data_IF_284923233289
#
_entry.id   IF_284923233289
#
_cell.length_a   1.000
_cell.length_b   1.000
_cell.length_c   1.000
_cell.angle_alpha   90.00
_cell.angle_beta   90.00
_cell.angle_gamma   90.00
#
_symmetry.space_group_name_H-M   'P 1'
#
loop_
_entity.id
_entity.type
_entity.pdbx_description
1 polymer ?
#
# COMPACT_ATOMS: atom_id res chain seq x y z
N UNK A 1 -12.43 -26.71 2.66
CA UNK A 1 -10.90 -26.68 3.41
C UNK A 1 -10.28 -25.66 2.13
N UNK A 2 -8.80 -24.97 2.88
CA UNK A 2 -8.06 -24.44 1.75
C UNK A 2 -7.32 -25.58 1.73
N UNK A 3 -6.69 -25.61 0.52
CA UNK A 3 -5.31 -25.87 0.34
C UNK A 3 -4.50 -25.06 0.52
N UNK A 4 -4.25 -23.95 0.94
CA UNK A 4 -2.92 -23.15 1.73
C UNK A 4 -3.50 -23.48 3.66
N UNK A 5 -2.17 -23.14 3.50
CA UNK A 5 -1.79 -23.29 5.15
C UNK A 5 -1.93 -22.10 5.90
N UNK A 6 -2.07 -20.99 4.72
CA UNK A 6 -1.82 -19.71 5.43
C UNK A 6 -2.85 -18.53 4.39
N UNK A 7 -3.30 -17.45 4.77
CA UNK A 7 -3.92 -16.60 4.00
C UNK A 7 -4.04 -15.34 5.15
N UNK A 8 -4.15 -14.06 3.92
CA UNK A 8 -4.19 -12.99 3.92
C UNK A 8 -5.73 -12.67 3.88
N UNK A 9 -6.50 -12.19 5.00
CA UNK A 9 -7.78 -12.28 5.07
C UNK A 9 -7.67 -10.44 5.12
N UNK A 10 -8.68 -9.94 3.53
CA UNK A 10 -8.53 -8.57 3.39
C UNK A 10 -10.01 -8.13 3.54
N UNK A 11 -10.32 -7.27 4.41
CA UNK A 11 -11.94 -6.46 4.98
C UNK A 11 -11.93 -5.64 3.56
N UNK A 12 -12.68 -5.73 3.19
CA UNK A 12 -13.36 -4.18 2.00
C UNK A 12 -14.23 -3.36 2.66
N UNK A 13 -14.70 -3.48 3.90
CA UNK A 13 -15.19 -3.14 4.64
C UNK A 13 -14.22 -1.73 5.44
N UNK A 14 -13.59 -2.13 6.11
CA UNK A 14 -12.28 -1.36 6.00
C UNK A 14 -12.09 -0.42 5.56
N UNK A 15 -11.31 -1.04 3.94
CA UNK A 15 -11.07 0.11 2.76
C UNK A 15 -11.68 1.15 3.02
N UNK A 16 -13.43 0.61 2.64
CA UNK A 16 -14.29 1.92 2.55
C UNK A 16 -14.12 2.77 3.34
N UNK A 17 -14.26 2.64 4.77
CA UNK A 17 -14.22 2.98 5.96
C UNK A 17 -12.72 4.20 6.25
N UNK A 18 -12.25 3.42 5.87
CA UNK A 18 -10.73 4.30 6.14
C UNK A 18 -10.67 5.63 4.80
N UNK A 19 -11.29 5.51 3.86
CA UNK A 19 -11.12 6.11 2.60
C UNK A 19 -12.28 7.62 3.01
N UNK A 20 -13.40 6.95 3.78
CA UNK A 20 -14.55 7.99 4.01
C UNK A 20 -13.66 8.82 5.36
N UNK A 21 -13.03 7.70 6.26
CA UNK A 21 -12.33 9.11 7.34
C UNK A 21 -11.09 9.62 6.76
N UNK A 22 -10.30 9.36 5.71
CA UNK A 22 -9.40 10.13 4.89
C UNK A 22 -9.98 11.37 4.27
N UNK A 23 -11.29 10.93 3.54
CA UNK A 23 -11.87 12.60 2.99
C UNK A 23 -12.77 13.53 3.99
N UNK A 24 -12.59 12.74 5.37
CA UNK A 24 -13.21 13.54 6.27
C UNK A 24 -11.99 14.39 6.75
N UNK A 25 -10.31 14.22 6.49
CA UNK A 25 -9.22 15.00 7.23
C UNK A 25 -9.23 16.07 5.86
N UNK A 26 -9.56 15.35 4.40
CA UNK A 26 -9.16 16.30 3.86
C UNK A 26 -10.50 17.22 3.03
N UNK A 27 -11.06 17.44 3.57
CA UNK A 27 -11.98 18.59 3.62
C UNK A 27 -12.58 19.62 2.04
N UNK A 28 -11.33 20.46 1.98
CA UNK A 28 -11.36 20.97 0.43
C UNK A 28 -10.90 20.63 -0.58
N UNK A 29 -10.26 18.70 -0.42
CA UNK A 29 -9.50 18.41 -1.37
C UNK A 29 -10.72 17.17 -1.70
N UNK A 30 -10.42 16.12 -3.12
CA UNK A 30 -10.76 14.85 -3.49
C UNK A 30 -9.70 14.11 -3.04
N UNK A 31 -10.24 12.83 -2.60
CA UNK A 31 -9.18 11.80 -2.38
C UNK A 31 -8.92 11.01 -3.62
N UNK A 32 -7.74 10.83 -4.11
CA UNK A 32 -7.06 9.58 -5.21
C UNK A 32 -6.47 8.75 -4.09
N UNK A 33 -7.34 7.55 -4.09
CA UNK A 33 -6.90 5.90 -3.71
C UNK A 33 -5.37 5.57 -4.28
N UNK A 34 -4.55 5.09 -3.42
CA UNK A 34 -3.32 5.05 -4.27
C UNK A 34 -3.11 3.04 -4.21
N UNK A 35 -3.22 2.66 -5.66
CA UNK A 35 -3.58 1.56 -5.27
C UNK A 35 -2.37 0.43 -6.58
N UNK A 36 -1.19 1.02 -6.40
CA UNK A 36 -0.36 0.36 -7.11
C UNK A 36 0.15 -0.74 -6.01
N UNK A 37 1.20 -1.12 -6.58
CA UNK A 37 1.69 -2.78 -6.02
C UNK A 37 0.42 -3.23 -4.97
N UNK A 38 -0.09 -3.55 -6.61
CA UNK A 38 -1.23 -4.73 -5.70
C UNK A 38 -2.11 -4.20 -4.82
N UNK A 39 -2.63 -2.77 -4.62
CA UNK A 39 -3.27 -2.36 -3.82
C UNK A 39 -2.25 -2.64 -2.49
N UNK A 40 -1.08 -1.92 -2.50
CA UNK A 40 -0.51 -2.78 -1.28
C UNK A 40 -0.42 -4.12 -0.93
N UNK A 41 -0.38 -4.97 -1.89
CA UNK A 41 -0.82 -6.36 -1.57
C UNK A 41 -1.98 -6.80 -0.72
N UNK A 42 -3.09 -5.86 -1.14
CA UNK A 42 -4.14 -6.07 -0.64
C UNK A 42 -4.93 -6.88 -1.88
N UNK A 43 -5.02 -6.44 -2.92
CA UNK A 43 -5.72 -7.22 -4.35
C UNK A 43 -6.35 -6.06 -5.24
N UNK A 44 -5.53 -5.52 -6.04
CA UNK A 44 -5.77 -4.24 -7.13
C UNK A 44 -7.12 -4.63 -7.20
N UNK A 45 -8.11 -4.83 -7.68
CA UNK A 45 -9.54 -4.69 -7.96
C UNK A 45 -10.25 -5.01 -6.74
N UNK A 46 -10.52 -5.96 -6.42
CA UNK A 46 -11.13 -5.72 -5.34
C UNK A 46 -11.32 -4.31 -3.60
N UNK A 47 -10.04 -3.62 -3.89
CA UNK A 47 -9.41 -2.82 -3.24
C UNK A 47 -10.03 -1.44 -3.43
N UNK A 48 -9.84 -1.32 -4.99
CA UNK A 48 -9.89 0.18 -5.81
C UNK A 48 -11.40 0.00 -6.07
N UNK A 49 -11.79 -1.20 -6.02
CA UNK A 49 -13.68 -1.16 -5.86
C UNK A 49 -13.81 -0.55 -4.43
N UNK A 50 -13.55 -0.76 -3.16
CA UNK A 50 -14.07 -0.52 -2.06
C UNK A 50 -13.41 0.96 -1.77
N UNK A 51 -12.31 1.09 -2.41
CA UNK A 51 -12.26 2.52 -2.34
C UNK A 51 -12.72 3.76 -2.67
N UNK A 52 -13.18 3.40 -4.19
CA UNK A 52 -14.48 3.97 -4.91
C UNK A 52 -15.87 4.19 -4.31
N UNK A 53 -16.21 3.13 -3.65
CA UNK A 53 -17.31 3.04 -2.86
C UNK A 53 -17.46 3.90 -1.65
N UNK A 54 -16.16 4.10 -0.75
CA UNK A 54 -15.80 5.13 -0.07
C UNK A 54 -15.52 6.09 -0.04
N UNK A 55 -15.95 6.43 -1.44
CA UNK A 55 -15.55 7.66 -1.59
C UNK A 55 -14.62 8.35 -2.23
N UNK A 56 -13.53 7.48 -2.74
CA UNK A 56 -12.49 7.88 -3.79
C UNK A 56 -12.58 8.47 -5.20
N UNK A 57 -12.25 9.25 -5.43
CA UNK A 57 -12.78 10.13 -6.92
C UNK A 57 -12.05 9.39 -7.89
N UNK A 58 -10.25 9.19 -7.50
CA UNK A 58 -9.28 9.14 -8.45
C UNK A 58 -8.62 7.49 -7.93
N UNK A 59 -8.38 6.97 -8.85
CA UNK A 59 -7.18 5.85 -8.47
C UNK A 59 -6.45 6.54 -8.90
N UNK A 60 -4.82 5.65 -7.87
CA UNK A 60 -3.88 6.05 -8.30
C UNK A 60 -2.52 4.90 -8.45
N UNK A 61 -1.87 5.19 -9.80
CA UNK A 61 -1.23 3.42 -10.03
C UNK A 61 0.14 4.10 -10.49
N UNK A 62 1.13 3.19 -9.97
CA UNK A 62 2.57 3.01 -10.25
C UNK A 62 3.04 3.15 -11.89
N UNK A 63 2.56 2.00 -12.50
CA UNK A 63 2.91 1.20 -13.39
C UNK A 63 1.40 1.54 -14.32
N UNK A 64 1.93 1.42 -16.00
CA UNK A 64 1.19 1.39 -16.68
C UNK A 64 0.21 0.35 -16.92
N UNK A 65 0.79 -0.76 -16.79
CA UNK A 65 -0.07 -2.25 -16.52
C UNK A 65 -0.87 -2.30 -15.54
N UNK A 66 -1.04 -1.47 -14.31
CA UNK A 66 -1.70 -1.59 -13.48
C UNK A 66 -3.07 -0.88 -13.80
N UNK A 67 -2.28 0.24 -14.36
CA UNK A 67 -3.86 1.13 -14.61
C UNK A 67 -4.67 0.82 -15.90
N UNK A 68 -4.29 -0.07 -16.96
CA UNK A 68 -4.51 -0.75 -18.36
C UNK A 68 -5.64 -2.09 -16.93
N UNK A 69 -4.90 -2.92 -16.19
CA UNK A 69 -5.40 -3.59 -15.31
C UNK A 69 -6.99 -3.22 -15.17
N UNK A 70 -7.03 -1.82 -13.95
CA UNK A 70 -8.35 -1.31 -14.04
C UNK A 70 -9.26 -0.97 -15.14
N UNK A 71 -8.56 -0.52 -16.02
CA UNK A 71 -10.02 -0.36 -17.20
C UNK A 71 -10.27 -1.41 -17.94
N UNK A 72 -9.38 -2.06 -18.27
CA UNK A 72 -10.05 -3.87 -18.49
C UNK A 72 -10.84 -4.36 -17.67
N UNK A 73 -11.00 -3.82 -16.10
CA UNK A 73 -12.19 -4.40 -15.32
C UNK A 73 -13.08 -3.61 -15.35
N UNK A 74 -13.25 -2.75 -16.19
CA UNK A 74 -14.26 -1.64 -16.34
C UNK A 74 -14.46 -0.62 -14.97
N UNK A 75 -13.60 -0.08 -14.44
CA UNK A 75 -13.38 1.34 -13.62
C UNK A 75 -13.31 2.47 -14.50
N UNK A 76 -14.50 3.05 -14.21
CA UNK A 76 -14.53 4.43 -15.07
C UNK A 76 -13.97 5.51 -14.39
N UNK A 77 -13.67 5.16 -13.09
CA UNK A 77 -13.12 6.59 -12.17
C UNK A 77 -11.82 6.88 -12.65
N UNK A 78 -11.43 8.34 -12.68
CA UNK A 78 -10.00 9.16 -12.86
C UNK A 78 -8.93 8.53 -12.63
N UNK A 79 -8.20 8.06 -13.67
CA UNK A 79 -6.90 6.68 -12.83
C UNK A 79 -5.70 7.77 -13.52
N UNK A 80 -4.75 7.80 -12.63
CA UNK A 80 -3.11 8.55 -12.85
C UNK A 80 -1.97 7.45 -12.67
N UNK A 81 -1.39 7.50 -13.56
CA UNK A 81 -0.76 6.13 -14.04
C UNK A 81 1.08 7.44 -13.71
N UNK A 82 2.63 7.28 -13.07
CA UNK A 82 3.60 7.77 -12.76
C UNK A 82 4.98 7.49 -13.38
N UNK A 83 4.99 6.08 -13.14
CA UNK A 83 6.49 5.43 -13.71
C UNK A 83 6.40 4.62 -14.84
N UNK A 84 7.02 4.86 -15.60
CA UNK A 84 7.52 4.36 -17.12
C UNK A 84 8.60 4.36 -17.63
N UNK A 85 9.15 3.91 -18.68
CA UNK A 85 10.43 4.32 -18.83
C UNK A 85 10.72 4.40 -20.40
N UNK A 86 11.42 4.89 -21.37
CA UNK A 86 11.31 5.30 -22.46
C UNK A 86 10.78 3.95 -23.20
N UNK A 87 9.74 4.23 -24.39
CA UNK A 87 9.23 2.73 -25.34
C UNK A 87 7.96 2.26 -24.45
N UNK A 88 7.40 3.06 -23.09
CA UNK A 88 6.22 2.27 -22.69
C UNK A 88 4.82 2.73 -23.62
N UNK A 89 4.19 1.92 -23.53
CA UNK A 89 2.49 2.00 -24.41
C UNK A 89 1.81 2.80 -24.04
N UNK A 90 2.17 3.89 -24.02
CA UNK A 90 1.51 5.02 -23.89
C UNK A 90 0.32 5.62 -25.02
N UNK A 91 0.44 5.23 -25.88
CA UNK A 91 -0.71 4.84 -26.86
C UNK A 91 -1.56 4.36 -26.92
N UNK A 92 -1.70 3.41 -25.48
CA UNK A 92 -2.62 1.96 -24.76
C UNK A 92 -3.22 3.04 -23.83
N UNK A 93 -2.67 3.96 -22.45
CA UNK A 93 -2.64 4.73 -21.64
C UNK A 93 -3.91 5.31 -22.31
N UNK A 94 -3.04 6.49 -23.08
CA UNK A 94 -4.15 7.52 -23.79
C UNK A 94 -5.29 7.10 -24.28
N UNK A 95 -5.41 5.92 -24.72
CA UNK A 95 -6.22 5.23 -25.77
C UNK A 95 -7.24 4.84 -24.49
N UNK A 96 -7.17 4.35 -23.89
CA UNK A 96 -7.91 3.80 -22.39
C UNK A 96 -8.23 5.31 -21.09
N UNK A 97 -7.88 6.26 -21.53
CA UNK A 97 -8.67 7.58 -20.77
C UNK A 97 -7.68 7.50 -19.21
N UNK A 98 -6.45 7.35 -19.52
CA UNK A 98 -5.66 7.03 -18.38
C UNK A 98 -4.70 8.42 -18.55
N UNK A 99 -4.73 8.79 -17.03
CA UNK A 99 -3.97 10.42 -16.86
C UNK A 99 -2.67 9.98 -16.80
N UNK A 100 -1.41 10.42 -17.57
CA UNK A 100 -0.06 10.14 -17.11
C UNK A 100 0.68 11.32 -16.84
N UNK A 101 1.61 10.91 -15.96
CA UNK A 101 2.54 12.01 -15.43
C UNK A 101 3.57 12.50 -16.42
N UNK A 102 3.97 13.27 -16.25
CA UNK A 102 4.73 13.99 -17.25
C UNK A 102 6.00 14.36 -16.15
N UNK A 103 7.26 13.81 -16.44
CA UNK A 103 8.27 14.63 -15.17
C UNK A 103 10.08 14.92 -16.19
N UNK A 104 9.70 14.99 -17.58
CA UNK A 104 10.98 15.19 -18.31
C UNK A 104 10.44 15.16 -20.07
N UNK A 105 11.52 16.21 -20.36
CA UNK A 105 11.26 16.44 -21.87
C UNK A 105 10.76 15.01 -22.62
N UNK A 106 11.33 14.07 -22.41
CA UNK A 106 11.97 12.86 -23.61
C UNK A 106 10.27 12.49 -23.12
N UNK A 107 9.37 12.40 -21.91
CA UNK A 107 8.55 12.08 -21.40
C UNK A 107 7.17 12.32 -22.03
N UNK A 108 7.58 13.54 -21.63
CA UNK A 108 6.34 14.81 -22.61
C UNK A 108 6.61 14.35 -24.76
N UNK A 109 7.65 14.62 -24.85
CA UNK A 109 7.36 13.83 -26.31
C UNK A 109 6.75 12.29 -26.61
N UNK A 110 7.21 11.43 -26.21
CA UNK A 110 6.47 10.20 -26.09
C UNK A 110 4.87 10.12 -25.86
N UNK A 111 4.56 10.61 -24.88
CA UNK A 111 3.18 11.07 -24.78
C UNK A 111 2.33 11.45 -25.61
N UNK A 112 3.36 12.52 -26.06
CA UNK A 112 2.43 13.28 -27.68
C UNK A 112 1.86 12.57 -28.58
N UNK A 113 3.91 11.88 -28.68
CA UNK A 113 3.10 10.91 -29.73
C UNK A 113 2.59 9.53 -29.81
N UNK A 114 2.15 9.06 -28.84
CA UNK A 114 1.50 7.82 -28.64
C UNK A 114 -0.32 8.63 -28.42
N UNK A 115 -0.32 10.05 -27.76
CA UNK A 115 -1.97 10.67 -28.22
C UNK A 115 -2.09 11.06 -29.36
N UNK A 116 -1.25 10.89 -30.46
CA UNK A 116 -1.25 10.81 -31.64
C UNK A 116 -1.76 9.99 -32.82
N UNK A 117 -1.08 8.59 -31.82
CA UNK A 117 -1.43 7.25 -32.39
C UNK A 117 -2.35 7.07 -32.22
N UNK A 118 -3.22 7.35 -30.87
CA UNK A 118 -4.17 6.96 -30.28
C UNK A 118 -5.42 7.92 -30.71
N UNK A 119 -5.36 9.02 -31.75
CA UNK A 119 -6.29 9.73 -31.79
C UNK A 119 -6.96 10.52 -30.86
N UNK A 120 -6.57 10.74 -29.68
CA UNK A 120 -7.02 10.88 -28.40
C UNK A 120 -6.18 12.41 -28.28
N UNK A 121 -6.60 13.18 -26.88
CA UNK A 121 -5.78 14.14 -26.62
C UNK A 121 -5.41 13.35 -25.29
N UNK A 122 -4.07 13.47 -24.85
CA UNK A 122 -3.54 13.10 -23.71
C UNK A 122 -3.98 14.03 -22.43
N UNK A 123 -4.34 13.50 -21.37
CA UNK A 123 -4.46 14.58 -20.29
C UNK A 123 -3.33 14.15 -19.68
N UNK A 124 -2.29 14.85 -18.83
CA UNK A 124 -1.04 14.87 -18.87
C UNK A 124 -1.12 15.79 -17.11
N UNK A 125 0.02 15.47 -16.24
CA UNK A 125 0.03 16.13 -14.59
C UNK A 125 1.45 16.00 -15.02
N UNK A 126 2.24 17.59 -15.05
CA UNK A 126 3.31 17.57 -14.67
C UNK A 126 3.97 17.49 -13.68
N UNK A 127 5.12 16.93 -13.42
CA UNK A 127 5.77 16.54 -12.02
C UNK A 127 6.87 17.09 -11.92
N UNK A 128 6.83 18.30 -10.53
CA UNK A 128 7.95 18.65 -10.18
C UNK A 128 8.58 18.15 -9.33
N UNK A 129 10.38 18.18 -9.34
CA UNK A 129 11.09 17.80 -7.94
C UNK A 129 11.23 19.16 -6.86
N UNK A 130 10.14 18.96 -5.80
CA UNK A 130 10.45 20.08 -4.75
C UNK A 130 12.04 19.83 -3.91
N UNK A 131 12.16 18.88 -4.16
CA UNK A 131 13.34 18.41 -2.85
C UNK A 131 13.32 17.24 -2.38
N UNK A 132 12.60 16.14 -3.40
CA UNK A 132 12.85 14.77 -2.60
C UNK A 132 14.10 13.82 -3.80
N UNK A 133 14.18 14.62 -4.56
CA UNK A 133 15.63 13.89 -5.49
C UNK A 133 15.66 12.96 -5.87
N UNK A 134 14.33 12.45 -6.41
CA UNK A 134 14.19 10.92 -7.18
C UNK A 134 13.56 11.11 -8.38
N UNK A 135 12.34 12.17 -8.57
CA UNK A 135 11.50 11.86 -9.68
C UNK A 135 10.85 13.50 -9.78
N UNK A 136 10.52 14.41 -11.07
CA UNK A 136 10.62 15.36 -11.36
C UNK A 136 11.14 16.37 -11.93
N UNK A 137 10.88 17.38 -13.13
CA UNK A 137 11.63 18.39 -13.25
C UNK A 137 12.01 19.30 -12.42
N UNK A 138 13.00 19.85 -12.30
CA UNK A 138 13.56 20.51 -11.74
C UNK A 138 12.94 22.08 -11.59
N UNK A 139 13.16 22.86 -10.46
CA UNK A 139 12.06 23.90 -10.43
C UNK A 139 12.81 24.94 -11.74
N UNK A 140 13.75 25.37 -11.86
CA UNK A 140 14.62 25.84 -12.75
C UNK A 140 14.51 25.26 -14.28
N UNK A 141 14.12 24.32 -14.29
CA UNK A 141 13.68 23.74 -15.72
C UNK A 141 12.08 23.97 -15.80
N UNK A 142 11.08 23.73 -14.92
CA UNK A 142 9.88 24.15 -14.99
C UNK A 142 9.12 24.38 -15.85
N UNK A 143 9.59 26.12 -16.57
CA UNK A 143 9.54 26.83 -17.50
C UNK A 143 9.58 25.93 -18.58
N UNK A 144 10.59 25.66 -18.61
CA UNK A 144 11.16 24.94 -20.29
C UNK A 144 9.68 23.83 -20.56
N UNK A 145 9.69 22.72 -19.63
CA UNK A 145 8.75 21.88 -19.85
C UNK A 145 7.57 22.31 -19.79
N UNK A 146 7.42 23.33 -19.15
CA UNK A 146 5.61 23.51 -19.36
C UNK A 146 5.60 24.88 -20.81
N UNK A 147 6.49 25.37 -20.91
CA UNK A 147 6.60 26.19 -22.55
C UNK A 147 5.97 25.21 -23.40
N UNK A 148 7.02 24.55 -23.45
CA UNK A 148 6.48 22.78 -24.35
C UNK A 148 5.09 22.04 -24.24
N UNK A 149 5.02 21.73 -23.12
CA UNK A 149 3.41 21.25 -22.98
C UNK A 149 2.54 22.34 -22.91
N UNK A 150 2.05 23.52 -22.57
CA UNK A 150 1.18 24.18 -23.47
C UNK A 150 1.03 24.34 -25.21
N UNK A 151 2.19 24.30 -25.90
CA UNK A 151 2.49 24.16 -26.91
C UNK A 151 1.65 23.42 -27.85
N UNK A 152 1.86 22.01 -27.43
CA UNK A 152 1.42 20.53 -27.69
C UNK A 152 -0.24 20.66 -27.21
N UNK A 153 -0.78 21.38 -26.01
CA UNK A 153 -1.99 21.40 -25.75
C UNK A 153 -2.72 22.55 -26.78
N UNK A 154 -2.16 23.96 -27.19
CA UNK A 154 -2.71 24.34 -28.16
C UNK A 154 -2.78 23.94 -29.38
N UNK A 155 -2.27 22.80 -29.82
CA UNK A 155 -1.95 22.14 -31.17
C UNK A 155 -3.59 21.06 -30.93
N UNK A 156 -3.90 20.92 -29.64
CA UNK A 156 -4.96 19.75 -29.08
C UNK A 156 -4.57 18.55 -29.03
N UNK A 157 -3.00 18.38 -28.86
CA UNK A 157 -2.21 17.01 -29.03
C UNK A 157 -2.33 16.28 -27.39
N UNK A 158 -2.43 16.98 -26.37
CA UNK A 158 -2.87 16.89 -25.15
C UNK A 158 -3.15 17.77 -24.03
N UNK A 159 -3.68 17.68 -23.05
CA UNK A 159 -4.31 18.77 -21.71
C UNK A 159 -3.25 18.81 -20.59
N UNK A 160 -2.65 20.11 -19.96
CA UNK A 160 -2.18 20.03 -19.38
C UNK A 160 -3.21 20.11 -17.87
N UNK A 161 -3.80 18.80 -17.44
CA UNK A 161 -5.13 19.17 -16.21
C UNK A 161 -4.54 18.97 -15.21
N UNK A 162 -2.74 18.55 -14.53
CA UNK A 162 -2.49 18.80 -13.53
C UNK A 162 -0.82 19.30 -12.84
N UNK A 163 -0.61 19.73 -11.69
CA UNK A 163 0.59 19.96 -11.42
C UNK A 163 0.84 19.16 -9.97
N UNK A 164 1.88 18.50 -9.73
CA UNK A 164 2.05 17.59 -8.97
C UNK A 164 3.98 17.33 -8.40
N UNK A 165 3.85 17.28 -6.77
CA UNK A 165 5.04 16.94 -6.35
C UNK A 165 4.66 15.64 -5.13
N UNK A 166 6.07 15.27 -4.39
CA UNK A 166 5.67 14.55 -3.51
C UNK A 166 6.77 15.38 -1.96
N UNK A 167 6.23 15.04 -1.19
CA UNK A 167 7.50 15.18 -0.01
C UNK A 167 8.59 13.99 0.44
N UNK A 168 9.50 14.48 0.78
CA UNK A 168 10.29 13.38 1.40
C UNK A 168 10.51 12.89 3.18
N UNK A 169 9.90 13.94 2.90
CA UNK A 169 9.74 14.26 5.10
C UNK A 169 8.17 14.40 5.50
N UNK A 170 7.43 14.29 5.00
CA UNK A 170 5.67 14.01 5.04
C UNK A 170 5.56 13.39 6.45
N UNK A 171 6.61 11.99 6.95
CA UNK A 171 5.95 11.22 8.10
C UNK A 171 6.79 12.16 9.32
N UNK A 172 7.60 13.30 9.34
CA UNK A 172 8.04 14.29 10.00
C UNK A 172 7.62 15.21 9.95
N UNK A 173 6.07 16.11 10.11
CA UNK A 173 5.68 16.69 9.65
C UNK A 173 6.05 18.27 10.36
N UNK A 174 6.71 18.13 10.85
CA UNK A 174 7.36 19.61 11.56
C UNK A 174 9.02 19.81 11.70
N UNK A 175 9.34 18.45 10.17
CA UNK A 175 10.70 18.89 9.23
C UNK A 175 10.99 19.94 8.66
N UNK A 176 11.85 20.92 8.57
CA UNK A 176 11.82 22.19 7.66
C UNK A 176 11.95 21.95 6.32
N UNK A 177 12.26 20.87 5.95
CA UNK A 177 12.12 20.45 4.73
C UNK A 177 10.34 20.52 3.82
N UNK A 178 9.62 20.16 4.91
CA UNK A 178 8.45 20.15 4.33
C UNK A 178 7.64 21.56 4.05
N UNK A 179 8.05 22.73 5.09
CA UNK A 179 7.82 23.59 4.49
C UNK A 179 8.51 24.41 3.34
N UNK A 180 9.84 23.92 3.27
CA UNK A 180 10.66 24.54 1.60
C UNK A 180 10.25 23.75 0.58
N UNK A 181 9.85 22.37 1.03
CA UNK A 181 8.65 21.95 -0.37
C UNK A 181 7.93 22.38 -0.88
N UNK A 182 7.19 22.82 0.59
CA UNK A 182 5.16 23.83 0.05
C UNK A 182 5.70 24.78 -0.67
N UNK A 183 6.61 25.52 -0.07
CA UNK A 183 7.16 27.05 -0.68
C UNK A 183 7.31 26.61 -2.07
N UNK A 184 8.35 26.41 -2.44
CA UNK A 184 8.87 25.41 -3.97
C UNK A 184 7.74 24.85 -4.49
N UNK A 185 6.51 24.01 -4.20
CA UNK A 185 5.48 24.15 -5.15
C UNK A 185 4.62 25.19 -5.01
N UNK A 186 4.78 26.15 -4.02
CA UNK A 186 3.62 27.13 -4.23
C UNK A 186 3.81 28.23 -5.32
N UNK A 187 5.19 27.99 -5.59
CA UNK A 187 6.31 29.10 -6.73
C UNK A 187 6.28 28.33 -7.68
N UNK A 188 5.85 26.89 -7.98
CA UNK A 188 6.02 26.26 -9.40
C UNK A 188 4.06 26.30 -9.44
N UNK A 189 3.52 26.33 -8.61
CA UNK A 189 1.88 26.67 -9.23
C UNK A 189 1.73 27.74 -9.83
N UNK A 190 2.33 28.79 -9.00
CA UNK A 190 2.20 30.44 -9.33
C UNK A 190 2.79 30.57 -10.68
N UNK A 191 3.99 29.61 -11.08
CA UNK A 191 4.90 30.24 -12.53
C UNK A 191 3.70 29.33 -13.45
N UNK A 192 3.45 28.31 -13.43
CA UNK A 192 2.39 27.16 -14.39
C UNK A 192 1.16 28.61 -14.27
N UNK A 193 0.57 28.68 -13.85
CA UNK A 193 -1.13 29.91 -14.10
C UNK A 193 -0.54 30.80 -14.51
N UNK A 194 0.60 31.95 -14.31
CA UNK A 194 1.39 32.82 -14.90
C UNK A 194 1.55 32.67 -16.35
N UNK A 195 2.08 31.39 -16.96
CA UNK A 195 2.40 31.03 -18.11
C UNK A 195 0.81 30.50 -18.47
N UNK A 196 -0.24 30.51 -18.17
CA UNK A 196 -1.57 30.16 -18.82
C UNK A 196 -1.73 28.76 -18.67
N UNK A 197 -1.32 27.96 -17.70
CA UNK A 197 -1.85 26.58 -17.45
C UNK A 197 -3.08 26.54 -16.91
N UNK A 198 -4.31 25.69 -16.91
CA UNK A 198 -5.38 25.80 -16.39
C UNK A 198 -5.66 24.53 -16.13
N UNK A 199 -4.84 24.48 -14.20
CA UNK A 199 -4.78 23.43 -13.97
C UNK A 199 -6.20 23.00 -13.41
N UNK A 200 -6.74 21.47 -13.89
CA UNK A 200 -7.95 20.77 -12.81
C UNK A 200 -7.63 20.47 -11.23
N UNK A 201 -6.38 19.58 -11.00
CA UNK A 201 -5.77 19.60 -10.20
C UNK A 201 -4.42 19.51 -9.70
N UNK A 202 -4.02 20.58 -8.31
CA UNK A 202 -2.69 20.58 -7.75
C UNK A 202 -3.03 19.05 -6.84
N UNK A 203 -1.77 18.80 -6.68
CA UNK A 203 -1.48 17.78 -5.54
C UNK A 203 0.14 17.66 -5.60
N UNK A 204 0.25 17.69 -3.79
CA UNK A 204 1.55 16.66 -3.22
C UNK A 204 1.29 15.95 -2.08
N UNK A 205 0.19 16.28 -1.13
CA UNK A 205 0.32 15.29 -0.13
C UNK A 205 -0.09 13.99 0.01
N UNK A 206 0.28 13.27 0.71
CA UNK A 206 0.76 11.77 0.30
C UNK A 206 -0.05 11.17 1.91
N UNK A 207 -0.07 9.81 2.19
CA UNK A 207 -0.55 9.40 3.44
C UNK A 207 -0.73 10.74 4.75
N UNK A 208 1.03 10.73 4.73
CA UNK A 208 1.59 11.25 6.07
C UNK A 208 0.58 13.10 6.43
N UNK A 209 0.92 13.92 4.79
CA UNK A 209 0.51 15.42 4.70
C UNK A 209 -0.50 14.86 4.97
N UNK A 210 -1.89 14.34 4.19
CA UNK A 210 -3.17 13.89 4.31
C UNK A 210 -3.77 14.54 5.88
N UNK A 211 -3.09 12.96 6.73
CA UNK A 211 -3.38 13.26 8.31
C UNK A 211 -3.16 14.68 9.05
N UNK A 212 -1.96 15.05 8.73
CA UNK A 212 -0.67 15.89 9.75
C UNK A 212 -0.95 17.28 9.20
N UNK A 213 -1.18 17.52 7.85
CA UNK A 213 -0.49 18.75 7.57
C UNK A 213 -1.81 19.39 5.93
N UNK A 214 -2.55 19.76 6.88
CA UNK A 214 -4.32 20.20 5.37
C UNK A 214 -3.77 21.76 4.79
N UNK A 215 -2.91 22.46 5.45
CA UNK A 215 -2.33 23.43 4.53
C UNK A 215 -1.40 22.90 2.95
N UNK A 216 -0.84 21.70 2.64
CA UNK A 216 -0.90 20.95 1.53
C UNK A 216 -1.76 20.40 0.75
N UNK A 217 -3.08 20.39 0.61
CA UNK A 217 -3.89 19.37 0.34
C UNK A 217 -4.19 19.77 -1.37
N UNK A 218 -3.89 20.96 -1.13
CA UNK A 218 -4.70 21.79 -2.40
C UNK A 218 -5.99 20.79 -3.08
N UNK A 219 -6.22 20.62 -4.26
CA UNK A 219 -6.92 20.22 -4.92
C UNK A 219 -7.75 18.42 -4.73
N UNK A 220 -6.25 17.64 -4.70
CA UNK A 220 -6.26 16.65 -4.71
C UNK A 220 -4.98 16.49 -3.65
N UNK A 221 -5.75 14.99 -2.46
CA UNK A 221 -4.57 14.26 -1.79
C UNK A 221 -4.38 12.49 -2.15
N UNK A 222 -3.25 12.41 -2.14
CA UNK A 222 -2.48 10.93 -2.66
C UNK A 222 -2.36 9.74 -1.58
N UNK A 223 -3.21 9.67 -0.55
CA UNK A 223 -3.31 8.69 0.37
C UNK A 223 -2.95 7.03 -0.29
N UNK A 224 -1.98 6.13 0.38
CA UNK A 224 -1.86 5.12 -0.37
C UNK A 224 -2.06 4.36 1.33
N UNK A 225 -1.19 4.24 2.07
CA UNK A 225 -0.68 2.97 3.46
C UNK A 225 -1.91 3.54 4.10
N UNK A 226 -2.67 4.89 4.16
CA UNK A 226 -3.99 5.07 5.00
C UNK A 226 -5.49 4.42 4.43
N UNK A 227 -5.33 4.38 2.83
CA UNK A 227 -6.28 3.63 2.45
C UNK A 227 -6.62 2.31 2.70
N UNK A 228 -5.32 1.57 3.66
CA UNK A 228 -5.39 0.13 3.80
C UNK A 228 -5.23 0.34 5.69
N UNK A 229 -5.51 1.10 6.05
CA UNK A 229 -5.98 1.54 7.39
C UNK A 229 -4.82 1.11 8.55
N UNK A 230 -3.38 1.67 7.77
CA UNK A 230 -2.21 1.95 8.83
C UNK A 230 -1.44 3.32 8.58
N UNK A 231 -0.91 3.73 9.98
CA UNK A 231 -0.59 4.96 10.44
C UNK A 231 0.74 4.82 9.35
N UNK A 232 0.75 6.23 8.52
CA UNK A 232 2.26 6.43 8.17
C UNK A 232 3.20 7.62 8.75
N UNK A 233 2.80 7.89 10.38
CA UNK A 233 3.05 8.48 11.16
C UNK A 233 3.22 7.91 12.75
N UNK A 234 3.59 6.31 13.19
CA UNK A 234 3.05 5.37 14.10
C UNK A 234 4.06 6.10 15.30
N UNK A 235 4.84 7.08 15.05
CA UNK A 235 5.08 8.12 16.32
C UNK A 235 4.33 9.09 16.68
N UNK A 236 3.11 9.25 16.08
CA UNK A 236 2.79 10.34 16.41
C UNK A 236 0.78 9.80 16.49
N UNK A 237 0.80 8.84 16.65
CA UNK A 237 -0.52 8.14 17.06
C UNK A 237 -0.90 6.72 16.13
N UNK A 238 -1.65 5.41 16.41
CA UNK A 238 -1.92 4.45 15.83
C UNK A 238 -2.70 4.44 14.66
N UNK A 239 -3.55 3.56 14.04
CA UNK A 239 -4.66 3.66 12.83
C UNK A 239 -5.55 4.80 13.62
N UNK A 240 -5.96 3.81 14.51
CA UNK A 240 -7.42 4.58 15.37
C UNK A 240 -7.51 6.06 15.55
N UNK A 241 -6.33 6.65 16.16
CA UNK A 241 -6.44 7.87 16.29
C UNK A 241 -6.38 8.58 15.13
N UNK A 242 -6.37 8.39 13.89
CA UNK A 242 -6.70 8.64 13.08
C UNK A 242 -8.12 8.50 12.25
N UNK A 243 -8.80 7.60 13.05
CA UNK A 243 -10.38 6.71 12.49
C UNK A 243 -9.83 5.55 11.48
N UNK A 244 -8.60 4.68 11.22
CA UNK A 244 -7.89 4.11 10.44
C UNK A 244 -8.35 2.41 11.24
N UNK A 245 -9.07 1.40 10.11
CA UNK A 245 -9.08 0.26 10.81
C UNK A 245 -7.49 -0.73 10.05
N UNK A 246 -6.97 -1.06 10.34
CA UNK A 246 -5.96 -2.36 9.46
C UNK A 246 -7.14 -2.68 8.99
N UNK A 247 -6.78 -2.96 7.35
CA UNK A 247 -7.60 -4.11 6.43
C UNK A 247 -7.42 -5.65 5.95
N UNK A 248 -6.21 -5.82 6.52
CA UNK A 248 -5.35 -7.15 6.17
C UNK A 248 -5.23 -7.36 7.86
N UNK A 249 -5.37 -8.97 7.54
CA UNK A 249 -5.01 -9.75 8.78
C UNK A 249 -4.35 -11.15 8.16
N UNK A 250 -2.97 -11.17 8.13
CA UNK A 250 -2.22 -13.02 7.98
C UNK A 250 -2.76 -13.79 9.16
N UNK A 251 -2.69 -14.95 8.59
CA UNK A 251 -3.41 -16.01 9.28
C UNK A 251 -2.49 -17.01 8.89
N UNK A 252 -2.36 -17.80 9.73
CA UNK A 252 -1.75 -19.43 9.15
C UNK A 252 -2.50 -20.21 9.99
N UNK A 253 -1.88 -21.77 10.40
CA UNK A 253 -2.40 -22.91 10.70
C UNK A 253 -0.99 -23.40 10.94
N UNK A 254 -1.16 -24.06 12.17
CA UNK A 254 0.15 -24.74 12.97
C UNK A 254 0.25 -26.27 12.25
N UNK A 255 1.42 -26.51 11.47
CA UNK A 255 1.45 -27.42 10.39
C UNK A 255 2.44 -28.64 11.35
N UNK A 256 3.06 -28.37 12.25
CA UNK A 256 3.27 -29.51 13.82
C UNK A 256 3.46 -29.08 14.24
N UNK A 257 3.27 -29.60 15.51
CA UNK A 257 3.17 -29.69 17.01
C UNK A 257 4.16 -30.59 17.56
N UNK A 258 5.26 -30.50 18.51
CA UNK A 258 6.13 -31.45 18.94
C UNK A 258 6.68 -31.00 20.30
N UNK A 259 6.50 -32.07 21.42
CA UNK A 259 7.48 -31.93 22.63
C UNK A 259 9.28 -32.10 22.34
N UNK A 260 9.89 -31.18 23.03
CA UNK A 260 11.30 -31.27 22.92
C UNK A 260 12.00 -31.02 24.40
N UNK A 261 13.39 -31.82 24.76
CA UNK A 261 13.61 -31.80 25.67
C UNK A 261 14.36 -30.33 25.81
N UNK A 262 14.82 -29.91 27.17
CA UNK A 262 15.49 -28.84 27.00
C UNK A 262 17.46 -29.32 26.59
N UNK A 263 17.96 -27.92 25.98
CA UNK A 263 19.23 -28.07 24.90
C UNK A 263 18.75 -28.25 23.66
N UNK A 264 17.49 -28.08 23.12
CA UNK A 264 17.08 -28.57 21.49
C UNK A 264 17.11 -27.11 20.82
N UNK A 265 18.63 -27.59 19.95
CA UNK A 265 18.39 -26.34 18.91
C UNK A 265 17.71 -26.41 18.10
N UNK A 266 17.21 -25.01 17.86
CA UNK A 266 15.95 -24.36 16.92
C UNK A 266 16.21 -23.54 15.51
N UNK A 267 15.89 -24.45 14.22
CA UNK A 267 16.34 -24.39 13.23
C UNK A 267 17.72 -23.77 12.87
N UNK A 268 17.93 -22.89 11.48
CA UNK A 268 19.07 -22.95 10.65
C UNK A 268 20.34 -22.05 12.32
N UNK A 269 21.51 -23.01 12.36
CA UNK A 269 22.70 -22.50 12.84
C UNK A 269 21.95 -22.73 14.64
N UNK A 270 21.02 -22.98 15.28
CA UNK A 270 20.64 -23.05 16.14
C UNK A 270 20.85 -21.72 17.42
N UNK A 271 20.15 -20.66 16.89
CA UNK A 271 19.92 -19.29 17.25
C UNK A 271 19.62 -19.25 18.47
N UNK A 272 18.56 -20.19 18.26
CA UNK A 272 17.77 -20.56 19.79
C UNK A 272 18.06 -21.83 20.18
N UNK A 273 17.93 -22.00 21.34
CA UNK A 273 17.72 -23.19 22.20
C UNK A 273 17.01 -23.33 23.55
N UNK A 274 16.36 -24.37 23.56
CA UNK A 274 14.99 -24.41 24.64
C UNK A 274 15.88 -24.51 25.81
N UNK A 275 15.36 -23.93 27.08
CA UNK A 275 15.74 -23.91 28.22
C UNK A 275 15.34 -24.70 29.14
N UNK A 276 14.27 -26.04 28.65
CA UNK A 276 13.67 -26.84 29.46
C UNK A 276 13.03 -27.99 28.31
N UNK A 277 12.24 -28.76 29.10
CA UNK A 277 11.35 -29.43 28.36
C UNK A 277 10.20 -27.96 27.73
N UNK A 278 10.02 -28.59 26.62
CA UNK A 278 8.37 -27.22 26.04
C UNK A 278 8.37 -27.71 24.77
N UNK A 279 7.14 -27.28 23.93
CA UNK A 279 6.32 -27.26 22.91
C UNK A 279 6.77 -26.85 21.86
N UNK A 280 7.11 -27.03 20.72
CA UNK A 280 7.34 -26.50 19.40
C UNK A 280 6.47 -26.48 18.27
N UNK A 281 5.91 -25.08 18.18
CA UNK A 281 5.07 -25.29 16.98
C UNK A 281 5.75 -24.77 15.38
N UNK A 282 5.33 -25.26 14.22
CA UNK A 282 5.68 -24.87 13.03
C UNK A 282 4.79 -24.57 12.30
N UNK A 283 5.06 -23.02 11.77
CA UNK A 283 4.21 -21.79 10.64
C UNK A 283 4.64 -22.35 9.36
N UNK A 284 3.55 -22.27 8.69
CA UNK A 284 3.82 -23.15 7.47
C UNK A 284 4.26 -21.70 6.55
N UNK A 285 4.70 -20.37 7.35
CA UNK A 285 5.42 -19.31 6.03
C UNK A 285 6.47 -19.18 6.64
N UNK A 286 7.35 -18.46 5.29
CA UNK A 286 8.77 -18.26 5.33
C UNK A 286 8.81 -17.27 4.48
N UNK A 287 10.64 -16.77 4.16
CA UNK A 287 10.64 -15.50 3.61
C UNK A 287 10.65 -15.53 2.01
N UNK A 288 10.06 -16.89 1.37
CA UNK A 288 9.28 -17.01 0.38
C UNK A 288 8.02 -16.99 0.30
N UNK A 289 7.24 -16.31 1.41
CA UNK A 289 6.09 -15.98 0.86
C UNK A 289 5.71 -14.51 1.73
N UNK A 290 7.32 -13.76 2.18
CA UNK A 290 7.12 -12.63 2.18
C UNK A 290 7.35 -12.39 3.55
N UNK A 291 7.95 -12.75 4.55
CA UNK A 291 8.19 -13.17 6.33
C UNK A 291 9.10 -12.62 6.07
N UNK A 292 9.70 -11.57 6.20
CA UNK A 292 10.95 -10.91 6.94
C UNK A 292 12.19 -11.97 7.89
N UNK A 293 13.22 -11.95 6.62
CA UNK A 293 14.13 -13.02 7.48
C UNK A 293 14.99 -12.46 8.75
N UNK A 294 14.92 -10.78 8.64
CA UNK A 294 15.64 -10.22 9.67
C UNK A 294 14.63 -10.13 10.86
N UNK A 295 13.41 -10.33 10.71
CA UNK A 295 12.29 -11.21 11.81
C UNK A 295 12.51 -12.31 13.09
N UNK A 296 13.84 -12.92 12.38
CA UNK A 296 13.80 -14.10 13.09
C UNK A 296 14.82 -14.08 14.71
N UNK A 297 14.41 -14.89 15.63
CA UNK A 297 14.67 -14.90 16.97
C UNK A 297 16.04 -15.30 17.37
N UNK A 298 16.52 -15.33 18.78
CA UNK A 298 17.31 -16.24 18.64
C UNK A 298 17.13 -16.15 20.84
N UNK A 299 18.12 -17.34 21.40
CA UNK A 299 17.71 -17.04 22.58
C UNK A 299 18.43 -15.87 23.48
N UNK A 300 16.68 -15.44 24.30
CA UNK A 300 16.74 -14.14 25.10
C UNK A 300 16.47 -12.97 24.37
N UNK A 301 16.34 -12.76 22.80
CA UNK A 301 15.70 -11.93 21.75
C UNK A 301 14.55 -12.74 21.21
N UNK A 302 13.41 -12.48 21.80
CA UNK A 302 12.14 -13.16 20.75
C UNK A 302 12.19 -12.46 19.10
N UNK A 303 12.12 -13.50 18.16
CA UNK A 303 11.42 -12.31 16.89
C UNK A 303 10.51 -11.74 16.73
N UNK A 304 9.86 -12.22 15.15
CA UNK A 304 8.75 -11.17 14.87
C UNK A 304 7.52 -11.44 15.68
N UNK A 305 6.78 -11.24 16.30
CA UNK A 305 5.38 -11.68 17.17
C UNK A 305 4.70 -12.48 16.58
N UNK A 306 3.58 -13.33 16.96
CA UNK A 306 2.60 -13.67 16.48
C UNK A 306 1.85 -13.98 17.69
N UNK A 307 -0.20 -14.05 17.58
CA UNK A 307 -1.01 -14.36 18.45
C UNK A 307 -0.96 -16.13 18.05
N UNK A 308 -1.39 -16.99 19.03
CA UNK A 308 -1.85 -18.29 19.00
C UNK A 308 -1.97 -18.46 20.25
N UNK A 309 -3.31 -19.32 20.65
CA UNK A 309 -4.27 -20.04 21.52
C UNK A 309 -4.14 -18.40 22.92
N UNK A 310 -4.67 -17.33 22.19
CA UNK A 310 -4.82 -16.31 22.98
C UNK A 310 -3.23 -15.51 23.09
N UNK A 311 -2.51 -16.14 23.39
CA UNK A 311 -0.65 -15.62 23.65
C UNK A 311 -0.09 -15.09 22.69
N UNK A 312 0.52 -13.88 23.12
CA UNK A 312 1.52 -13.24 22.07
C UNK A 312 3.00 -13.98 22.37
N UNK A 313 3.41 -14.25 20.97
CA UNK A 313 4.52 -15.28 21.33
C UNK A 313 5.48 -14.88 19.82
N UNK A 314 6.84 -14.90 20.19
CA UNK A 314 8.16 -14.52 18.79
C UNK A 314 8.20 -15.16 18.60
N UNK A 315 9.13 -15.35 17.13
CA UNK A 315 9.66 -16.94 16.77
C UNK A 315 10.38 -17.33 17.50
N UNK A 316 11.09 -17.89 17.43
CA UNK A 316 12.25 -18.99 17.78
C UNK A 316 13.13 -19.39 16.99
N UNK A 317 13.97 -18.98 16.86
CA UNK A 317 15.10 -19.22 15.79
C UNK A 317 14.97 -18.42 14.77
N UNK A 318 15.91 -19.32 13.46
CA UNK A 318 15.53 -18.36 11.84
C UNK A 318 15.06 -18.72 11.20
N UNK A 319 13.96 -17.29 10.95
CA UNK A 319 12.73 -17.83 9.54
C UNK A 319 13.64 -18.00 8.52
N UNK A 320 12.95 -19.30 8.01
CA UNK A 320 13.73 -20.32 6.70
C UNK A 320 12.61 -20.14 5.77
N UNK A 321 13.18 -20.66 4.37
CA UNK A 321 12.60 -20.78 3.24
C UNK A 321 10.93 -21.06 3.26
N UNK A 322 10.16 -21.35 3.82
CA UNK A 322 8.83 -22.10 3.91
C UNK A 322 8.22 -22.20 4.69
N UNK A 323 8.65 -21.31 6.26
CA UNK A 323 8.32 -22.17 7.84
C UNK A 323 9.35 -21.03 8.96
N UNK A 324 8.88 -20.87 9.94
CA UNK A 324 9.38 -20.52 11.02
C UNK A 324 8.80 -21.41 12.04
N UNK A 325 9.53 -21.25 13.49
CA UNK A 325 9.50 -22.01 14.70
C UNK A 325 9.33 -20.92 15.73
N UNK A 326 7.73 -21.36 16.17
CA UNK A 326 7.59 -20.96 17.97
C UNK A 326 7.76 -21.84 19.10
N UNK A 327 8.35 -21.30 19.76
CA UNK A 327 8.17 -21.76 21.07
C UNK A 327 6.74 -21.81 22.16
N UNK A 328 6.08 -22.70 22.22
CA UNK A 328 4.63 -22.76 22.96
C UNK A 328 4.66 -22.75 24.40
N UNK A 329 6.09 -23.10 24.58
CA UNK A 329 5.76 -23.28 26.31
C UNK A 329 5.79 -24.60 26.48
N UNK A 330 6.32 -24.53 27.87
CA UNK A 330 5.90 -26.17 28.62
C UNK A 330 4.72 -26.37 28.65
N UNK A 331 4.03 -28.25 28.42
CA UNK A 331 2.67 -28.50 28.71
C UNK A 331 1.36 -27.34 27.70
N UNK A 332 2.29 -26.93 26.75
CA UNK A 332 1.25 -26.03 25.69
C UNK A 332 -0.07 -27.13 25.02
N UNK A 333 -1.17 -26.53 24.90
CA UNK A 333 -2.33 -27.64 24.29
C UNK A 333 -2.52 -27.51 22.81
N UNK A 334 -1.57 -26.48 22.07
CA UNK A 334 -2.05 -25.90 20.71
C UNK A 334 -1.65 -27.75 20.04
N UNK A 335 -2.43 -27.78 19.46
CA UNK A 335 -2.34 -28.58 18.00
C UNK A 335 -2.18 -28.20 16.67
N UNK A 336 -1.67 -29.20 15.82
CA UNK A 336 -1.53 -28.85 14.10
C UNK A 336 -3.28 -28.53 13.75
N UNK A 337 -3.42 -28.06 12.92
CA UNK A 337 -4.37 -26.97 12.54
C UNK A 337 -4.98 -25.84 13.41
N UNK A 338 -4.26 -25.44 14.49
CA UNK A 338 -4.61 -24.50 15.51
C UNK A 338 -3.97 -22.99 14.38
N UNK A 339 -4.83 -21.95 14.77
CA UNK A 339 -4.88 -20.77 14.26
C UNK A 339 -3.57 -20.27 14.85
N UNK A 340 -2.84 -19.33 14.13
CA UNK A 340 -1.86 -18.59 14.39
C UNK A 340 -1.89 -17.08 13.53
N UNK A 341 -2.54 -16.02 14.32
CA UNK A 341 -2.09 -14.83 13.49
C UNK A 341 -0.91 -13.83 13.79
N UNK A 342 -0.45 -13.36 12.60
CA UNK A 342 1.01 -12.80 12.09
C UNK A 342 0.88 -11.17 12.53
N UNK A 343 -0.16 -11.22 11.87
CA UNK A 343 -0.76 -9.99 11.81
C UNK A 343 -2.03 -9.26 11.42
N UNK A 344 -2.40 -8.11 12.27
CA UNK A 344 -4.01 -7.67 11.86
C UNK A 344 -4.33 -6.56 12.51
N UNK A 345 -5.74 -6.56 12.78
CA UNK A 345 -6.10 -5.04 13.61
C UNK A 345 -5.40 -4.84 15.01
N UNK A 346 -4.64 -5.50 15.42
CA UNK A 346 -4.24 -5.08 16.89
C UNK A 346 -5.31 -5.37 18.01
N UNK A 347 -6.84 -5.55 17.77
CA UNK A 347 -7.43 -5.95 18.66
C UNK A 347 -7.21 -7.48 19.39
N UNK A 348 -7.96 -7.21 20.94
CA UNK A 348 -7.34 -8.32 21.51
C UNK A 348 -6.04 -8.82 21.96
N UNK A 349 -5.32 -8.13 21.74
CA UNK A 349 -3.57 -8.15 21.34
C UNK A 349 -3.18 -8.55 20.56
N UNK A 350 -3.42 -8.68 19.60
CA UNK A 350 -2.83 -9.16 18.28
C UNK A 350 -1.73 -8.40 17.55
N UNK A 351 -0.69 -9.31 17.27
CA UNK A 351 0.61 -8.46 16.58
C UNK A 351 -0.12 -7.22 15.28
N UNK A 352 0.03 -6.14 14.92
CA UNK A 352 0.26 -5.47 14.10
C UNK A 352 1.06 -5.57 12.46
N UNK A 353 0.79 -4.93 11.79
CA UNK A 353 1.58 -4.43 10.92
C UNK A 353 3.44 -3.70 10.93
N UNK A 354 2.83 -2.78 12.25
CA UNK A 354 3.58 -2.54 12.64
C UNK A 354 4.94 -2.90 13.56
N UNK A 355 4.34 -3.95 14.20
CA UNK A 355 4.52 -4.84 15.64
C UNK A 355 6.24 -5.34 14.44
N UNK A 356 5.53 -6.40 13.32
CA UNK A 356 6.57 -6.50 12.33
C UNK A 356 7.45 -5.86 11.74
N UNK A 357 6.87 -4.79 11.54
CA UNK A 357 7.74 -3.48 11.07
C UNK A 357 8.97 -3.62 12.09
N UNK A 358 8.62 -3.34 13.22
CA UNK A 358 9.90 -2.86 14.03
C UNK A 358 10.74 -3.86 14.33
N UNK A 359 10.26 -5.18 14.75
CA UNK A 359 11.13 -6.80 14.46
C UNK A 359 11.87 -6.70 13.56
N UNK A 360 11.33 -6.41 12.37
CA UNK A 360 12.63 -6.35 11.17
C UNK A 360 13.09 -5.49 10.76
N UNK A 361 13.49 -4.11 11.57
CA UNK A 361 13.97 -2.95 10.93
C UNK A 361 13.45 -2.28 10.14
N UNK A 362 12.00 -2.11 9.52
CA UNK A 362 11.30 -1.94 8.70
C UNK A 362 10.12 -0.83 8.56
N UNK A 363 8.98 -0.94 7.67
CA UNK A 363 8.33 -0.47 7.85
C UNK A 363 7.09 -0.95 7.66
N UNK A 364 5.59 -0.48 8.06
CA UNK A 364 4.78 -1.65 7.60
C UNK A 364 4.32 -1.28 6.17
N UNK A 365 4.81 -0.55 5.52
CA UNK A 365 4.90 -0.53 4.06
C UNK A 365 5.22 -1.88 3.49
N UNK A 366 6.08 -2.66 3.96
CA UNK A 366 7.31 -3.37 3.21
C UNK A 366 6.59 -4.78 3.85
N UNK A 367 5.84 -4.88 5.27
CA UNK A 367 5.23 -6.13 5.64
C UNK A 367 4.60 -6.40 4.77
N UNK A 368 3.70 -5.55 4.22
CA UNK A 368 1.98 -5.74 3.63
C UNK A 368 2.35 -6.02 2.32
N UNK A 369 3.18 -5.00 1.59
CA UNK A 369 3.66 -5.14 -0.05
C UNK A 369 4.44 -6.32 -0.32
N UNK A 370 5.32 -6.91 0.71
CA UNK A 370 5.82 -7.70 0.47
C UNK A 370 5.46 -9.51 0.22
N UNK A 371 4.24 -9.54 0.43
CA UNK A 371 3.36 -10.92 0.69
C UNK A 371 3.41 -11.71 -0.98
N UNK A 372 3.85 -12.74 -0.75
CA UNK A 372 4.24 -13.05 -1.99
C UNK A 372 2.77 -14.12 -2.25
N UNK A 373 2.43 -14.45 -4.05
CA UNK A 373 1.78 -15.33 -4.23
C UNK A 373 0.91 -16.76 -4.16
N UNK A 374 1.88 -16.94 -3.15
CA UNK A 374 2.06 -18.15 -1.98
C UNK A 374 0.68 -18.32 -1.21
N UNK A 375 0.80 -16.92 -0.65
CA UNK A 375 -0.17 -16.41 0.28
C UNK A 375 -1.71 -15.98 -0.45
N UNK A 376 -2.42 -16.91 -0.66
CA UNK A 376 -3.77 -15.92 -1.22
C UNK A 376 -4.09 -15.00 -0.43
N UNK A 377 -5.53 -13.86 -1.06
CA UNK A 377 -5.85 -12.93 -0.68
C UNK A 377 -6.87 -13.28 -0.56
N UNK A 378 -7.77 -13.22 0.57
CA UNK A 378 -9.11 -13.63 0.73
C UNK A 378 -9.77 -12.59 1.12
N UNK A 379 -10.65 -11.84 0.05
CA UNK A 379 -11.63 -10.60 0.46
C UNK A 379 -12.72 -11.28 1.39
N UNK A 380 -13.30 -10.28 2.23
CA UNK A 380 -14.48 -10.24 3.13
C UNK A 380 -14.99 -8.44 3.10
N UNK A 381 -16.27 -9.11 3.32
CA UNK A 381 -17.13 -7.49 3.74
C UNK A 381 -17.76 -7.63 5.36
N UNK A 382 -17.22 -7.25 6.47
CA UNK A 382 -17.63 -7.09 7.89
C UNK A 382 -19.23 -6.77 7.57
N UNK A 383 -19.04 -5.63 7.10
CA UNK A 383 -20.50 -4.79 7.08
C UNK A 383 -21.72 -5.72 6.77
N UNK A 384 -21.61 -6.43 5.35
CA UNK A 384 -22.31 -7.34 4.70
C UNK A 384 -22.60 -8.57 5.77
N UNK A 385 -21.44 -9.22 6.19
CA UNK A 385 -21.34 -10.06 7.81
C UNK A 385 -22.15 -9.74 8.78
N UNK A 386 -22.07 -8.55 9.43
CA UNK A 386 -22.64 -7.85 10.53
C UNK A 386 -24.66 -7.71 10.67
N UNK A 387 -24.93 -7.56 9.03
CA UNK A 387 -26.29 -7.58 8.98
C UNK A 387 -26.78 -8.44 7.89
N UNK A 388 -26.61 -9.95 8.43
CA UNK A 388 -26.96 -10.90 8.78
C UNK A 388 -27.84 -11.63 7.38
N UNK A 389 -27.23 -11.16 6.16
CA UNK A 389 -27.61 -11.78 4.83
C UNK A 389 -26.97 -13.06 4.37
N UNK A 390 -28.04 -14.18 4.74
CA UNK A 390 -26.84 -15.46 4.06
C UNK A 390 -26.58 -15.47 2.76
N UNK A 391 -27.30 -14.84 1.78
CA UNK A 391 -27.11 -15.14 0.52
C UNK A 391 -25.96 -14.24 -0.02
N UNK A 392 -25.15 -13.31 0.40
CA UNK A 392 -23.70 -12.51 -0.13
C UNK A 392 -22.52 -13.44 0.36
N UNK A 393 -22.17 -14.16 1.37
CA UNK A 393 -21.47 -15.09 2.04
C UNK A 393 -20.80 -16.21 0.98
N UNK A 394 -21.75 -16.55 0.47
CA UNK A 394 -21.97 -17.66 -0.42
C UNK A 394 -21.17 -17.24 -1.73
N UNK A 395 -21.84 -16.01 -2.26
CA UNK A 395 -21.46 -15.85 -3.66
C UNK A 395 -19.79 -15.13 -3.72
N UNK A 396 -19.35 -14.40 -2.70
CA UNK A 396 -17.54 -13.84 -2.76
C UNK A 396 -17.20 -14.88 -2.39
N UNK A 397 -17.14 -16.17 -2.02
CA UNK A 397 -16.36 -17.25 -1.79
C UNK A 397 -16.11 -17.96 -3.20
N UNK A 398 -17.52 -17.92 -3.52
CA UNK A 398 -17.30 -19.08 -5.26
C UNK A 398 -16.96 -18.23 -6.31
N UNK A 399 -16.73 -16.84 -6.30
CA UNK A 399 -15.95 -16.09 -7.41
C UNK A 399 -14.29 -16.18 -7.49
N UNK A 400 -13.90 -16.13 -6.46
CA UNK A 400 -12.45 -16.22 -6.48
C UNK A 400 -11.54 -17.18 -6.21
N UNK A 401 -12.47 -18.72 -6.83
CA UNK A 401 -11.39 -20.12 -7.49
C UNK A 401 -11.36 -20.37 -8.74
N UNK A 402 -11.75 -19.11 -9.94
CA UNK A 402 -11.99 -19.17 -11.08
C UNK A 402 -11.20 -18.38 -12.07
N UNK A 403 -10.25 -18.20 -12.21
CA UNK A 403 -9.15 -17.68 -13.49
C UNK A 403 -7.50 -17.66 -13.10
#
# INVERSE_FOLDING_TARGET
>A
VSIFPARAVVDLAAIRGNVRALAAHARTAQVMAVVKADAYGHGLLPAARAALEGGAMWLGTAQIGEALALRAAGFDARVLTWLYAPGAPLEQAVAADIDVSVAAPWALDEVADGARRAGRTARVHLKVDTGLGRNGVTPDRLAELLDAALRLQAEGVLDVVGLWSHFAFADEPRHPTVLAQAEVFADAVALAESMGARLEVRHIANSAATLTNPAVHYDLVRPGIAVYGLSPVPQLGGPADFGLVPAMTLEAELATVKTVGAGQGVSYGHAYVTAGETVLGVVPLGYADGIPRHASGSTGHPGGPVLVGGRRLGIAGRVCMDQFVLDLGPGALEVAGDRVELFGTGVDGGPTAEDWARSAGTISYEIVTRLGSRVPRVHVDSETLRTGDPGAATAAAIRSVGR
#
